data_IF_945443111323
#
_entry.id   IF_945443111323
#
_cell.length_a   1.000
_cell.length_b   1.000
_cell.length_c   1.000
_cell.angle_alpha   90.00
_cell.angle_beta   90.00
_cell.angle_gamma   90.00
#
_symmetry.space_group_name_H-M   'P 1'
#
loop_
_entity.id
_entity.type
_entity.pdbx_description
1 polymer ?
#
# COMPACT_ATOMS: atom_id res chain seq x y z
N UNK A 1 -1.02 -5.21 -8.00
CA UNK A 1 -1.15 -4.61 -8.76
C UNK A 1 -2.23 -3.73 -8.21
N UNK A 2 -2.87 -2.55 -9.11
CA UNK A 2 -3.49 -1.77 -8.60
C UNK A 2 -5.35 -1.21 -9.38
N UNK A 3 -5.61 -2.70 -9.92
CA UNK A 3 -7.06 -2.63 -10.42
C UNK A 3 -6.20 -3.81 -12.35
N UNK A 4 -5.25 -3.13 -12.73
CA UNK A 4 -5.14 -4.54 -13.78
C UNK A 4 -4.21 -5.64 -13.17
N UNK A 5 -4.32 -6.59 -13.19
CA UNK A 5 -3.43 -7.20 -12.78
C UNK A 5 -2.10 -7.84 -13.56
N UNK A 6 -2.13 -7.14 -14.74
CA UNK A 6 -1.12 -7.26 -15.51
C UNK A 6 -0.13 -6.27 -15.59
N UNK A 7 -0.35 -5.62 -14.71
CA UNK A 7 0.95 -4.46 -13.91
C UNK A 7 1.53 -4.76 -12.98
N UNK A 8 1.75 -6.34 -12.51
CA UNK A 8 2.42 -7.07 -11.19
C UNK A 8 3.96 -6.92 -12.52
N UNK A 9 4.96 -6.98 -11.67
CA UNK A 9 6.46 -7.11 -11.98
C UNK A 9 6.43 -8.36 -12.29
N UNK A 10 7.29 -8.75 -13.37
CA UNK A 10 8.42 -10.35 -13.90
C UNK A 10 8.80 -10.67 -12.36
N UNK A 11 9.69 -9.67 -12.03
CA UNK A 11 10.47 -9.64 -10.42
C UNK A 11 9.46 -10.28 -9.32
N UNK A 12 8.26 -9.83 -9.14
CA UNK A 12 7.40 -10.32 -8.20
C UNK A 12 6.70 -11.21 -8.25
N UNK A 13 6.52 -11.77 -9.23
CA UNK A 13 5.94 -13.00 -9.72
C UNK A 13 7.31 -13.98 -9.40
N UNK A 14 8.37 -13.68 -9.64
CA UNK A 14 9.54 -14.55 -9.18
C UNK A 14 9.62 -14.51 -8.14
N UNK A 15 9.66 -14.11 -7.56
CA UNK A 15 9.98 -13.49 -5.61
C UNK A 15 8.88 -14.51 -4.80
N UNK A 16 7.32 -14.16 -5.67
CA UNK A 16 5.92 -14.58 -4.92
C UNK A 16 6.28 -16.11 -4.89
N UNK A 17 7.01 -16.82 -6.29
CA UNK A 17 7.00 -18.10 -6.52
C UNK A 17 8.12 -18.67 -5.98
N UNK A 18 9.12 -17.42 -5.45
CA UNK A 18 10.64 -18.63 -5.19
C UNK A 18 10.20 -18.65 -3.17
N UNK A 19 9.41 -17.84 -2.53
CA UNK A 19 9.61 -17.36 -1.42
C UNK A 19 9.01 -18.73 -0.83
N UNK A 20 8.85 -19.05 0.79
CA UNK A 20 8.56 -20.01 1.59
C UNK A 20 7.22 -19.61 2.12
N UNK A 21 7.17 -18.81 2.58
CA UNK A 21 5.59 -17.64 3.17
C UNK A 21 5.55 -16.37 2.50
N UNK A 22 4.18 -16.63 1.83
CA UNK A 22 3.24 -15.45 1.85
C UNK A 22 2.42 -15.00 2.68
N UNK A 23 3.32 -13.22 3.48
CA UNK A 23 1.89 -12.34 4.31
C UNK A 23 1.45 -11.38 3.57
N UNK A 24 0.29 -11.13 3.35
CA UNK A 24 -0.76 -11.16 3.09
C UNK A 24 -1.88 -9.65 3.54
N UNK A 25 -2.48 -8.96 3.05
CA UNK A 25 -3.59 -8.45 4.13
C UNK A 25 -4.53 -9.32 3.76
N UNK A 26 -5.21 -9.58 3.35
CA UNK A 26 -6.24 -10.87 2.97
C UNK A 26 -6.30 -11.63 1.59
N UNK A 27 -5.92 -13.04 2.55
CA UNK A 27 -5.83 -14.61 2.01
C UNK A 27 -6.48 -14.51 0.47
N UNK A 28 -7.76 -13.74 0.66
CA UNK A 28 -8.84 -14.48 -0.74
C UNK A 28 -8.35 -13.29 -1.68
N UNK A 29 -7.86 -12.28 -1.32
CA UNK A 29 -7.52 -11.00 -2.88
C UNK A 29 -5.90 -11.85 -2.83
N UNK A 30 -4.85 -12.15 -2.26
CA UNK A 30 -3.65 -13.21 -2.18
C UNK A 30 -4.02 -14.05 -3.23
N UNK A 31 -4.80 -14.87 -2.94
CA UNK A 31 -5.34 -15.98 -3.74
C UNK A 31 -5.72 -15.96 -5.16
N UNK A 32 -6.41 -15.04 -5.21
CA UNK A 32 -6.90 -14.45 -6.89
C UNK A 32 -5.60 -14.13 -7.23
N UNK A 33 -4.71 -13.46 -7.17
CA UNK A 33 -3.55 -13.20 -7.75
C UNK A 33 -2.63 -14.31 -8.20
N UNK A 34 -2.42 -15.36 -6.97
CA UNK A 34 -1.54 -16.10 -7.26
C UNK A 34 -1.78 -17.16 -8.03
N UNK A 35 -3.92 -17.20 -7.76
CA UNK A 35 -4.23 -18.49 -8.97
C UNK A 35 -4.14 -18.08 -10.45
N UNK A 36 -4.10 -16.70 -10.47
CA UNK A 36 -4.06 -16.56 -11.99
C UNK A 36 -2.51 -16.84 -12.16
N UNK A 37 -1.48 -16.59 -11.75
CA UNK A 37 0.06 -16.78 -12.15
C UNK A 37 0.66 -17.94 -11.72
N UNK A 38 -0.27 -19.36 -11.35
CA UNK A 38 0.00 -20.67 -11.23
C UNK A 38 0.67 -20.74 -9.92
N UNK A 39 0.69 -20.06 -9.22
CA UNK A 39 1.75 -19.83 -8.12
C UNK A 39 1.08 -20.36 -6.69
N UNK A 40 1.55 -21.26 -6.01
CA UNK A 40 1.16 -21.94 -4.58
C UNK A 40 2.02 -21.93 -4.08
N UNK A 41 1.90 -21.26 -2.93
CA UNK A 41 2.05 -21.07 -1.40
C UNK A 41 1.79 -20.76 -0.30
N UNK A 42 2.45 -20.90 0.94
CA UNK A 42 1.48 -20.89 2.12
C UNK A 42 1.49 -19.45 2.53
N UNK A 43 -0.19 -18.86 2.84
CA UNK A 43 -0.13 -17.50 3.24
C UNK A 43 -0.46 -17.40 4.62
N UNK A 44 -0.20 -16.21 5.28
CA UNK A 44 -0.47 -15.60 6.28
C UNK A 44 -0.89 -14.48 6.37
N UNK A 45 -2.53 -14.47 6.90
CA UNK A 45 -3.00 -12.92 6.91
C UNK A 45 -2.45 -11.98 8.05
N UNK A 46 -2.23 -10.84 8.15
CA UNK A 46 -1.54 -10.26 9.19
C UNK A 46 -2.53 -8.63 8.80
N UNK A 47 -3.70 -8.76 9.88
CA UNK A 47 -4.70 -7.68 9.50
C UNK A 47 -4.13 -6.03 9.90
N UNK A 48 -4.29 -5.16 9.92
CA UNK A 48 -4.08 -3.41 10.00
C UNK A 48 -2.74 -3.61 11.33
N UNK A 49 -3.73 -4.26 12.44
CA UNK A 49 -2.62 -4.53 13.53
C UNK A 49 -2.42 -5.67 13.56
N UNK A 50 -1.06 -5.89 13.59
CA UNK A 50 -0.56 -7.35 13.50
C UNK A 50 -0.48 -7.42 15.01
N UNK A 51 -1.36 -8.87 15.33
CA UNK A 51 -0.69 -9.37 16.37
C UNK A 51 0.39 -9.86 16.93
N UNK A 52 0.79 -10.06 17.46
CA UNK A 52 2.29 -9.82 18.41
C UNK A 52 2.46 -11.64 17.24
N UNK A 53 1.99 -12.37 17.51
CA UNK A 53 1.66 -13.99 17.64
C UNK A 53 2.03 -14.37 16.19
N UNK A 54 1.27 -13.34 15.26
CA UNK A 54 1.86 -13.51 14.03
C UNK A 54 2.83 -12.88 13.51
N UNK A 55 3.92 -12.22 13.61
CA UNK A 55 4.50 -11.16 13.66
C UNK A 55 5.91 -12.64 13.66
N UNK A 56 5.53 -12.93 15.44
CA UNK A 56 6.58 -13.76 15.87
C UNK A 56 6.85 -15.43 14.97
N UNK A 57 5.16 -15.64 14.29
CA UNK A 57 5.19 -16.55 12.71
C UNK A 57 5.85 -16.16 11.86
N UNK A 58 5.91 -14.79 12.00
CA UNK A 58 6.89 -14.25 10.12
C UNK A 58 8.62 -14.39 10.95
N UNK A 59 8.55 -14.43 12.03
CA UNK A 59 9.86 -14.18 12.71
C UNK A 59 10.69 -15.76 12.73
N UNK A 60 9.84 -16.53 13.12
CA UNK A 60 10.38 -18.05 13.07
C UNK A 60 10.26 -18.71 11.95
N UNK A 61 9.61 -18.20 10.62
CA UNK A 61 10.49 -18.63 9.12
C UNK A 61 11.78 -17.78 9.05
N UNK A 62 11.96 -16.56 9.19
CA UNK A 62 13.12 -16.07 9.31
C UNK A 62 14.58 -16.30 9.38
N UNK A 63 14.31 -16.43 10.86
CA UNK A 63 15.14 -17.38 11.71
C UNK A 63 15.50 -19.29 11.27
N UNK A 64 14.39 -19.75 10.45
CA UNK A 64 14.37 -20.84 10.19
C UNK A 64 15.39 -21.03 8.53
N UNK A 65 15.76 -19.71 8.49
CA UNK A 65 16.63 -19.50 6.80
C UNK A 65 15.99 -19.29 5.40
N UNK A 66 14.53 -19.00 5.49
CA UNK A 66 13.79 -19.26 4.70
C UNK A 66 13.04 -17.45 4.56
N UNK A 67 12.88 -17.48 3.61
CA UNK A 67 12.42 -16.08 2.60
C UNK A 67 10.84 -16.09 2.90
N UNK A 68 10.46 -14.82 3.09
CA UNK A 68 9.16 -14.90 3.45
C UNK A 68 8.75 -12.96 2.36
N UNK A 69 7.82 -13.20 1.87
CA UNK A 69 7.22 -12.04 0.88
C UNK A 69 6.03 -11.87 1.46
N UNK A 70 6.28 -10.05 1.30
CA UNK A 70 5.11 -9.34 1.86
C UNK A 70 4.44 -8.41 1.31
N UNK A 71 3.24 -9.04 1.18
CA UNK A 71 1.96 -8.13 -0.42
C UNK A 71 0.97 -7.43 0.59
N UNK A 72 0.00 -6.74 -0.19
CA UNK A 72 -1.40 -5.61 0.34
C UNK A 72 -2.11 -6.29 -0.58
N UNK A 73 -3.33 -5.47 -0.35
CA UNK A 73 -4.64 -5.91 -1.72
C UNK A 73 -4.32 -5.06 -2.82
N UNK A 74 -3.74 -4.22 -2.98
CA UNK A 74 -3.61 -3.08 -3.92
C UNK A 74 -2.31 -2.31 -3.62
N UNK A 75 -1.52 -2.12 -4.88
CA UNK A 75 0.05 -1.40 -4.51
C UNK A 75 0.67 -1.77 -3.63
N UNK A 76 1.53 -0.88 -2.93
CA UNK A 76 3.17 -1.23 -2.45
C UNK A 76 2.70 -1.25 -0.70
N UNK A 77 2.94 -2.33 -0.18
CA UNK A 77 2.91 -2.77 1.32
C UNK A 77 3.63 -1.39 1.92
N UNK A 78 2.91 -1.26 2.99
CA UNK A 78 3.02 0.24 3.43
C UNK A 78 3.41 1.55 3.45
N UNK A 79 2.82 1.45 2.17
CA UNK A 79 2.03 3.03 1.82
C UNK A 79 1.00 3.41 2.18
N UNK A 80 0.36 3.93 3.16
CA UNK A 80 -1.14 3.57 3.28
C UNK A 80 -1.94 2.38 3.22
N UNK A 81 -0.98 1.40 3.56
CA UNK A 81 -1.77 -0.06 3.94
C UNK A 81 -0.65 -0.90 4.98
N UNK A 82 -1.32 -1.58 5.24
CA UNK A 82 -0.99 -2.81 6.68
C UNK A 82 0.75 -3.28 6.05
N UNK A 83 1.21 -3.57 7.30
CA UNK A 83 2.50 -4.34 7.00
C UNK A 83 4.05 -3.67 7.69
N UNK A 84 4.16 -2.20 8.12
CA UNK A 84 5.14 -1.33 8.27
C UNK A 84 5.38 -2.14 10.03
N UNK A 85 4.44 -2.71 10.90
CA UNK A 85 4.67 -2.93 12.00
C UNK A 85 5.67 -4.50 11.96
N UNK A 86 5.42 -5.54 10.67
CA UNK A 86 5.98 -6.27 10.23
C UNK A 86 7.48 -5.98 9.91
N UNK A 87 7.49 -5.19 9.25
CA UNK A 87 9.11 -4.54 8.48
C UNK A 87 10.09 -4.67 9.93
N UNK A 88 9.24 -3.03 10.62
CA UNK A 88 9.58 -2.71 11.22
C UNK A 88 10.28 -3.85 12.81
N UNK A 89 9.28 -4.55 12.85
CA UNK A 89 9.79 -6.18 13.94
C UNK A 89 10.91 -6.69 13.07
N UNK A 90 10.62 -7.22 11.93
CA UNK A 90 11.69 -8.22 11.27
C UNK A 90 13.15 -7.13 11.00
N UNK A 91 13.24 -5.93 10.84
CA UNK A 91 14.59 -4.99 10.97
C UNK A 91 15.09 -5.17 12.25
N UNK A 92 14.02 -4.94 13.16
CA UNK A 92 14.50 -4.63 14.78
C UNK A 92 15.44 -6.28 15.39
N UNK A 93 15.02 -7.36 13.89
CA UNK A 93 15.48 -8.75 14.45
C UNK A 93 16.73 -9.04 13.48
N UNK A 94 17.33 -7.84 12.86
CA UNK A 94 18.39 -8.16 12.14
C UNK A 94 18.40 -8.66 10.52
N UNK A 95 16.96 -9.06 10.81
CA UNK A 95 16.97 -9.46 9.42
C UNK A 95 16.70 -8.71 7.89
N UNK A 96 17.11 -8.42 6.80
CA UNK A 96 16.81 -8.04 5.73
C UNK A 96 15.77 -7.74 5.22
N UNK A 97 15.20 -6.80 4.68
CA UNK A 97 14.00 -6.11 4.14
C UNK A 97 14.24 -5.88 2.74
N UNK A 98 14.31 -6.07 1.60
CA UNK A 98 14.12 -5.75 0.36
C UNK A 98 13.26 -5.40 -0.40
N UNK A 99 12.58 -4.20 -0.68
CA UNK A 99 11.69 -3.59 -1.77
C UNK A 99 11.41 -4.60 -3.30
N UNK A 100 10.55 -5.03 -3.46
CA UNK A 100 10.48 -5.27 -4.59
C UNK A 100 9.04 -3.85 -5.36
N UNK A 101 10.40 -3.30 -5.99
CA UNK A 101 9.03 -2.62 -7.22
C UNK A 101 8.13 -2.75 -7.68
N UNK A 102 6.82 -1.96 -7.93
CA UNK A 102 5.63 -2.53 -8.25
C UNK A 102 4.99 -1.27 -8.82
N UNK A 103 3.61 -1.58 -9.31
CA UNK A 103 2.88 -0.41 -9.41
C UNK A 103 2.30 -0.28 -8.40
N UNK A 104 1.81 1.68 -8.00
CA UNK A 104 1.97 2.52 -7.18
C UNK A 104 0.66 3.48 -7.68
N UNK A 105 -0.28 3.46 -7.14
CA UNK A 105 -1.33 4.54 -7.61
C UNK A 105 -0.98 6.66 -7.79
N UNK A 106 0.29 6.69 -6.60
CA UNK A 106 0.97 7.88 -6.45
C UNK A 106 1.79 8.15 -7.44
N UNK A 107 2.68 6.91 -8.48
CA UNK A 107 3.55 7.36 -9.09
C UNK A 107 2.61 7.21 -10.48
N UNK A 108 1.47 6.62 -10.61
CA UNK A 108 0.43 6.35 -11.83
C UNK A 108 0.18 7.96 -12.04
N UNK A 109 -0.58 8.49 -10.50
CA UNK A 109 -1.04 9.74 -11.02
C UNK A 109 -0.02 11.05 -11.39
N UNK A 110 0.68 10.89 -10.58
CA UNK A 110 1.95 11.72 -10.61
C UNK A 110 2.31 11.97 -12.46
N UNK A 111 2.49 10.47 -12.86
CA UNK A 111 3.29 11.00 -14.25
C UNK A 111 2.22 11.12 -14.88
N UNK A 112 0.76 11.39 -14.79
CA UNK A 112 -0.31 11.91 -16.16
C UNK A 112 -0.94 13.05 -15.56
N UNK A 113 -0.65 13.92 -14.22
CA UNK A 113 -0.93 14.85 -13.74
C UNK A 113 -0.53 16.71 -14.64
N UNK A 114 0.06 16.25 -15.09
CA UNK A 114 0.28 17.99 -16.10
C UNK A 114 0.67 18.72 -15.61
N UNK A 115 1.21 18.93 -14.14
CA UNK A 115 1.93 19.78 -13.37
C UNK A 115 3.22 19.64 -12.93
N UNK A 116 3.68 20.46 -12.44
CA UNK A 116 4.88 20.04 -11.73
C UNK A 116 5.36 19.28 -10.46
N UNK A 117 5.58 18.19 -10.78
CA UNK A 117 5.87 17.54 -9.59
C UNK A 117 6.79 17.20 -9.05
N UNK A 118 8.03 17.78 -9.68
CA UNK A 118 9.31 18.08 -8.76
C UNK A 118 9.20 17.78 -6.83
N UNK A 119 8.40 18.95 -6.68
CA UNK A 119 7.71 18.89 -4.91
C UNK A 119 6.34 18.50 -4.79
N UNK A 120 6.16 17.56 -4.39
CA UNK A 120 4.46 17.18 -3.92
C UNK A 120 4.43 16.80 -2.50
N UNK A 121 3.10 16.97 -1.64
CA UNK A 121 2.79 16.09 -0.20
C UNK A 121 1.66 15.48 -0.98
N UNK A 122 2.03 13.85 -0.10
CA UNK A 122 1.26 12.71 -0.15
C UNK A 122 0.70 12.81 1.33
N UNK A 123 -0.51 12.44 1.37
CA UNK A 123 -1.34 12.82 2.29
C UNK A 123 -2.27 11.20 2.88
N UNK A 124 -1.54 9.94 1.90
CA UNK A 124 -2.60 8.98 2.44
C UNK A 124 -4.22 9.08 1.86
N UNK A 125 -5.12 8.78 3.15
CA UNK A 125 -6.37 8.82 3.25
C UNK A 125 -6.41 9.95 4.17
N UNK A 126 -7.60 10.89 3.24
CA UNK A 126 -8.47 12.11 4.32
C UNK A 126 -9.49 11.28 5.26
N UNK A 127 -9.25 11.91 6.36
CA UNK A 127 -10.10 11.43 7.72
C UNK A 127 -11.47 11.27 7.28
N UNK A 128 -12.29 10.29 7.94
CA UNK A 128 -14.15 9.62 7.48
C UNK A 128 -14.62 10.84 7.90
N UNK A 129 -14.61 11.56 9.50
CA UNK A 129 -15.46 12.24 10.12
C UNK A 129 -14.49 13.41 10.54
N UNK A 130 -14.14 13.50 11.78
CA UNK A 130 -13.25 14.27 12.40
C UNK A 130 -11.61 14.49 11.93
N UNK A 131 -11.38 15.66 11.51
CA UNK A 131 -10.10 16.48 11.04
C UNK A 131 -10.79 16.48 9.29
N UNK A 132 -11.87 16.20 9.03
CA UNK A 132 -11.83 16.12 7.50
C UNK A 132 -11.78 17.65 7.02
N UNK A 133 -12.64 18.24 7.36
CA UNK A 133 -12.47 19.57 6.79
C UNK A 133 -11.12 20.39 7.27
N UNK A 134 -10.33 20.21 8.08
CA UNK A 134 -8.98 20.66 8.42
C UNK A 134 -8.11 19.81 7.80
N UNK A 135 -8.16 18.82 6.79
CA UNK A 135 -7.45 17.90 6.16
C UNK A 135 -7.71 19.01 4.73
N UNK A 136 -9.09 18.83 4.44
CA UNK A 136 -9.03 19.91 2.92
C UNK A 136 -8.78 21.20 2.87
N UNK A 137 -8.74 21.93 4.38
CA UNK A 137 -8.08 23.29 4.53
C UNK A 137 -6.57 23.37 4.12
N UNK A 138 -5.80 22.53 4.70
CA UNK A 138 -4.58 21.95 4.50
C UNK A 138 -4.35 21.60 3.03
N UNK A 139 -4.75 21.11 2.28
CA UNK A 139 -5.22 20.65 0.62
C UNK A 139 -5.50 22.18 -0.18
N UNK A 140 -6.15 22.70 0.32
CA UNK A 140 -6.35 24.18 -0.73
C UNK A 140 -5.53 25.09 0.08
N UNK A 141 -4.81 24.90 1.19
CA UNK A 141 -3.68 25.79 1.67
C UNK A 141 -1.94 25.89 1.06
N UNK A 142 -1.96 24.99 0.53
CA UNK A 142 -0.80 24.16 -0.13
C UNK A 142 -0.50 24.91 -1.22
N UNK A 143 0.93 25.03 -1.42
CA UNK A 143 1.84 25.83 -2.05
C UNK A 143 2.31 24.76 -3.60
N UNK A 144 2.01 23.79 -2.80
CA UNK A 144 2.44 22.02 -3.79
C UNK A 144 1.49 21.68 -4.11
N UNK A 145 1.51 20.58 -5.61
CA UNK A 145 0.84 19.58 -5.39
C UNK A 145 0.46 18.54 -4.61
N UNK A 146 -0.84 18.37 -3.52
CA UNK A 146 -1.08 17.46 -3.41
C UNK A 146 -1.82 16.26 -3.41
N UNK A 147 -1.39 14.80 -3.33
CA UNK A 147 -1.68 13.44 -3.36
C UNK A 147 -2.47 12.78 -2.47
N UNK A 148 -3.78 12.14 -2.23
CA UNK A 148 -4.05 12.07 -1.60
C UNK A 148 -4.84 10.46 -2.04
N UNK A 149 -5.30 9.70 -1.61
CA UNK A 149 -5.92 8.79 -1.69
C UNK A 149 -7.47 8.75 -1.47
N UNK A 150 -8.23 8.09 -2.03
CA UNK A 150 -10.12 8.38 -1.60
C UNK A 150 -11.03 7.19 -2.61
N UNK A 151 -11.75 6.70 -1.92
CA UNK A 151 -12.24 5.67 -2.32
C UNK A 151 -13.65 6.42 -3.51
N UNK A 152 -13.79 5.64 -4.69
CA UNK A 152 -14.70 5.66 -5.60
C UNK A 152 -16.20 6.26 -4.80
N UNK A 153 -16.49 5.73 -4.05
CA UNK A 153 -17.90 6.32 -2.99
C UNK A 153 -17.44 7.56 -2.53
N UNK A 154 -16.81 8.16 -1.91
CA UNK A 154 -15.91 9.67 -1.35
C UNK A 154 -15.33 10.48 -2.12
N UNK A 155 -15.29 10.42 -3.82
CA UNK A 155 -14.62 11.13 -4.35
C UNK A 155 -15.45 12.57 -4.78
N UNK A 156 -17.02 12.01 -5.04
CA UNK A 156 -18.10 12.94 -5.74
C UNK A 156 -17.49 14.58 -4.22
N UNK A 157 -18.09 13.59 -2.70
CA UNK A 157 -18.27 14.67 -1.86
C UNK A 157 -17.10 15.17 -1.40
N UNK A 158 -15.99 14.46 -2.06
CA UNK A 158 -14.54 15.41 -1.47
C UNK A 158 -14.16 16.73 -2.38
N UNK A 159 -14.94 16.38 -4.10
CA UNK A 159 -14.82 17.43 -4.65
C UNK A 159 -15.76 18.76 -4.28
N UNK A 160 -17.12 18.13 -3.84
CA UNK A 160 -17.64 19.60 -3.15
C UNK A 160 -17.48 19.89 -2.70
N UNK A 161 -16.57 19.53 -1.38
CA UNK A 161 -15.93 20.37 -0.06
C UNK A 161 -14.78 20.93 -0.47
N UNK A 162 -13.95 20.72 -1.28
CA UNK A 162 -13.02 21.50 -2.04
C UNK A 162 -13.48 22.77 -3.06
N UNK A 163 -14.28 22.16 -3.69
CA UNK A 163 -14.88 23.65 -4.42
C UNK A 163 -15.61 24.91 -3.02
N UNK A 164 -16.24 24.17 -2.06
CA UNK A 164 -16.60 24.97 -1.14
C UNK A 164 -15.86 26.01 -0.28
N UNK A 165 -14.57 25.21 -0.36
CA UNK A 165 -13.61 26.16 0.40
C UNK A 165 -12.46 26.75 -0.19
N UNK A 166 -12.45 26.50 -1.80
CA UNK A 166 -11.45 27.25 -2.61
C UNK A 166 -12.91 27.88 -4.23
N UNK A 167 -13.43 28.29 -4.02
CA UNK A 167 -14.38 28.65 -4.91
C UNK A 167 -13.76 28.87 -6.30
N UNK A 168 -12.65 29.66 -6.10
CA UNK A 168 -12.24 30.54 -7.24
C UNK A 168 -10.81 29.61 -7.72
N UNK A 169 -10.76 28.43 -7.39
CA UNK A 169 -9.58 27.40 -8.02
C UNK A 169 -10.11 26.47 -8.48
#
# INVERSE_FOLDING_TARGET
PIGNMEDITVRALRILSECDLIVCEDTRVAKKLLFKHNISKPLLAIPQRAADEKIRRVLEVLEAGKNVALTTDAGTPGVSDPGNEVVEKVIAEGFRVSPVPGPSALGAILSVAGVNTQEFCFKGFPPHKKGRETFFRVVVESTVPVVYYESPYRVVKNLELLASLAPEK
#
